data_IF_992578406360
#
_entry.id   IF_992578406360
#
_cell.length_a   1.000
_cell.length_b   1.000
_cell.length_c   1.000
_cell.angle_alpha   90.00
_cell.angle_beta   90.00
_cell.angle_gamma   90.00
#
_symmetry.space_group_name_H-M   'P 1'
#
loop_
_entity.id
_entity.type
_entity.pdbx_description
1 polymer ?
#
# COMPACT_ATOMS: atom_id res chain seq x y z
N UNK A 1 8.77 5.78 7.84
CA UNK A 1 9.18 4.46 7.37
C UNK A 1 10.55 4.67 6.87
N UNK A 2 11.99 4.16 7.27
CA UNK A 2 13.09 4.14 6.27
C UNK A 2 13.35 2.66 5.87
N UNK A 3 13.16 2.64 4.47
CA UNK A 3 13.59 1.21 3.50
C UNK A 3 14.99 1.40 3.21
N UNK A 4 16.02 0.01 4.23
CA UNK A 4 17.22 -0.23 3.30
C UNK A 4 17.23 -1.24 2.25
N UNK A 5 17.25 -1.24 1.36
CA UNK A 5 17.82 -1.76 0.03
C UNK A 5 19.19 -2.54 0.52
N UNK A 6 19.28 -3.80 0.67
CA UNK A 6 20.53 -4.38 0.56
C UNK A 6 20.42 -4.62 -0.98
N UNK A 7 21.22 -4.32 -2.38
CA UNK A 7 22.26 -4.92 -3.00
C UNK A 7 23.04 -5.80 -2.88
N UNK A 8 22.68 -7.08 -2.52
CA UNK A 8 23.59 -8.45 -2.73
C UNK A 8 23.88 -8.17 -4.17
N UNK A 9 24.94 -9.24 -4.63
CA UNK A 9 25.29 -9.15 -6.18
C UNK A 9 24.79 -10.28 -6.77
N UNK A 10 24.64 -9.97 -7.90
CA UNK A 10 24.11 -10.90 -9.02
C UNK A 10 23.77 -12.27 -8.69
N UNK A 11 22.60 -13.01 -8.34
CA UNK A 11 22.02 -14.19 -8.94
C UNK A 11 20.68 -13.83 -9.48
N UNK A 12 19.95 -14.48 -10.32
CA UNK A 12 18.71 -14.64 -11.10
C UNK A 12 17.53 -14.98 -9.68
N UNK A 13 17.36 -14.37 -8.48
CA UNK A 13 16.36 -14.56 -7.78
C UNK A 13 16.12 -13.29 -6.89
N UNK A 14 15.50 -12.15 -7.20
CA UNK A 14 15.02 -10.77 -7.11
C UNK A 14 14.16 -11.32 -5.95
N UNK A 15 14.28 -12.25 -5.00
CA UNK A 15 12.58 -11.90 -4.30
C UNK A 15 13.03 -11.14 -2.93
N UNK A 16 12.69 -10.04 -3.26
CA UNK A 16 12.47 -8.95 -2.17
C UNK A 16 11.90 -9.34 -1.05
N UNK A 17 12.58 -9.42 0.13
CA UNK A 17 12.90 -10.40 1.28
C UNK A 17 12.49 -8.84 2.16
N UNK A 18 11.08 -8.20 2.87
CA UNK A 18 11.14 -7.72 3.40
C UNK A 18 10.81 -8.30 4.87
N UNK A 19 11.33 -7.90 6.02
CA UNK A 19 11.80 -8.25 7.12
C UNK A 19 11.15 -7.06 8.08
N UNK A 20 9.80 -7.40 9.29
CA UNK A 20 9.62 -6.39 10.21
C UNK A 20 10.59 -6.52 11.36
N UNK A 21 11.35 -5.48 11.26
CA UNK A 21 11.98 -4.53 12.85
C UNK A 21 11.41 -4.09 13.52
N UNK A 22 10.78 -5.02 15.17
CA UNK A 22 10.25 -4.26 16.12
C UNK A 22 10.77 -3.19 16.58
N UNK A 23 11.81 -3.08 16.55
CA UNK A 23 13.03 -1.83 17.28
C UNK A 23 12.77 -0.60 16.56
N UNK A 24 12.20 -0.47 15.09
CA UNK A 24 12.30 0.44 13.93
C UNK A 24 10.53 0.64 14.14
N UNK A 25 9.84 -0.35 14.70
CA UNK A 25 8.17 -0.25 14.36
C UNK A 25 7.92 1.24 15.56
N UNK A 26 6.75 1.83 15.23
CA UNK A 26 6.39 2.85 15.77
C UNK A 26 5.07 2.17 16.59
N UNK A 27 5.06 1.32 16.85
CA UNK A 27 3.62 0.79 17.69
C UNK A 27 4.34 0.28 18.88
N UNK A 28 4.18 0.91 19.91
CA UNK A 28 4.95 0.72 21.15
C UNK A 28 3.95 -0.47 21.96
N UNK A 29 4.50 -1.56 22.73
CA UNK A 29 4.01 -1.91 23.54
C UNK A 29 2.13 -1.73 23.88
N UNK A 30 2.59 -0.55 24.54
CA UNK A 30 1.33 0.26 24.83
C UNK A 30 0.00 0.76 24.07
N UNK A 31 0.46 0.33 23.00
CA UNK A 31 -0.59 0.05 22.08
C UNK A 31 -1.12 -0.91 21.58
N UNK A 32 -0.56 -2.36 22.34
CA UNK A 32 -0.55 -3.70 21.97
C UNK A 32 -1.26 -4.42 23.02
N UNK A 33 -1.68 -3.43 24.28
CA UNK A 33 -2.15 -3.83 25.62
C UNK A 33 -3.74 -3.70 25.54
N UNK A 34 -4.73 -4.76 25.24
CA UNK A 34 -5.92 -4.82 25.09
C UNK A 34 -6.99 -3.79 26.32
N UNK A 35 -5.75 -3.67 27.90
CA UNK A 35 -6.58 -2.98 28.58
C UNK A 35 -6.54 -1.85 28.66
N UNK A 36 -6.15 -1.35 27.21
CA UNK A 36 -6.02 0.55 27.48
C UNK A 36 -7.04 0.79 25.81
N UNK A 37 -8.22 -0.32 25.72
CA UNK A 37 -9.12 -0.17 24.72
C UNK A 37 -9.25 0.66 23.68
N UNK A 38 -8.77 2.37 24.10
CA UNK A 38 -8.95 3.19 23.11
C UNK A 38 -8.15 3.28 22.75
N UNK A 39 -6.83 3.33 23.41
CA UNK A 39 -5.54 2.88 22.20
C UNK A 39 -5.46 2.56 21.35
N UNK A 40 -5.50 0.86 21.91
CA UNK A 40 -5.80 -0.09 20.86
C UNK A 40 -7.22 -0.28 19.60
N UNK A 41 -7.81 0.36 19.99
CA UNK A 41 -8.82 1.18 19.14
C UNK A 41 -7.93 2.00 17.95
N UNK A 42 -7.84 2.87 17.82
CA UNK A 42 -6.76 3.86 17.50
C UNK A 42 -5.70 3.00 16.77
N UNK A 43 -5.24 2.51 17.33
CA UNK A 43 -3.59 1.69 16.65
C UNK A 43 -4.73 0.40 15.31
N UNK A 44 -6.04 0.10 15.73
CA UNK A 44 -6.36 -0.86 14.53
C UNK A 44 -6.91 0.32 13.26
N UNK A 45 -7.54 1.61 13.49
CA UNK A 45 -7.95 2.66 12.48
C UNK A 45 -6.56 2.74 12.02
N UNK A 46 -5.53 3.14 12.70
CA UNK A 46 -4.10 3.59 11.71
C UNK A 46 -3.85 2.99 10.88
N UNK A 47 -4.06 1.49 11.29
CA UNK A 47 -3.01 -0.17 10.73
C UNK A 47 -4.44 0.00 9.38
N UNK A 48 -5.56 -0.17 10.30
CA UNK A 48 -6.68 -0.15 8.97
C UNK A 48 -6.23 1.26 7.14
N UNK A 49 -5.66 2.30 8.05
CA UNK A 49 -5.38 3.40 7.29
C UNK A 49 -4.28 3.13 5.93
N UNK A 50 -2.95 2.82 7.18
CA UNK A 50 -1.61 2.27 6.62
C UNK A 50 -2.36 1.55 5.46
N UNK A 51 -2.37 0.36 5.60
CA UNK A 51 -3.46 -0.90 4.84
C UNK A 51 -3.91 -0.20 3.45
N UNK A 52 -4.85 0.85 3.51
CA UNK A 52 -5.17 1.82 1.99
C UNK A 52 -4.36 2.18 1.27
N UNK A 53 -3.09 2.77 2.16
CA UNK A 53 -2.11 3.62 1.19
C UNK A 53 -0.95 2.29 0.37
N UNK A 54 -0.99 0.76 1.14
CA UNK A 54 -0.32 -0.01 0.36
C UNK A 54 -1.22 -0.85 -0.77
N UNK A 55 -2.57 -0.89 -0.51
CA UNK A 55 -3.38 -1.18 -1.33
C UNK A 55 -3.33 -0.55 -2.53
N UNK A 56 -3.76 1.13 -2.56
CA UNK A 56 -3.61 1.57 -4.10
C UNK A 56 -2.53 1.57 -4.74
N UNK A 57 -1.18 1.40 -4.12
CA UNK A 57 0.00 1.26 -4.62
C UNK A 57 0.27 -0.63 -5.58
N UNK A 58 -0.74 -1.51 -4.55
CA UNK A 58 -0.27 -2.65 -5.50
C UNK A 58 -1.58 -2.32 -6.64
N UNK A 59 -2.59 -1.74 -6.20
CA UNK A 59 -3.75 -1.45 -7.45
C UNK A 59 -2.88 -1.00 -8.46
N UNK A 60 -2.48 -0.13 -8.54
CA UNK A 60 -1.60 0.80 -9.68
C UNK A 60 -0.46 0.24 -10.32
N UNK A 61 0.67 -0.37 -9.71
CA UNK A 61 1.29 -1.67 -10.14
C UNK A 61 0.40 -2.64 -10.94
N UNK A 62 -0.51 -3.50 -10.23
CA UNK A 62 -0.73 -4.55 -11.21
C UNK A 62 -1.89 -4.03 -12.24
N UNK A 63 -2.35 -3.25 -12.40
CA UNK A 63 -3.22 -2.28 -13.60
C UNK A 63 -1.83 -1.82 -14.67
N UNK A 64 -0.94 -1.35 -14.34
CA UNK A 64 0.90 -1.27 -14.69
C UNK A 64 1.33 -2.41 -15.69
N UNK A 65 1.25 -3.43 -14.98
CA UNK A 65 1.35 -4.38 -15.24
C UNK A 65 0.75 -5.36 -16.60
N UNK A 66 -0.63 -4.96 -16.21
CA UNK A 66 -1.31 -5.43 -16.90
C UNK A 66 -1.49 -4.94 -18.45
N UNK A 67 -1.65 -3.38 -18.69
CA UNK A 67 -1.14 -2.45 -19.43
C UNK A 67 0.17 -2.86 -20.39
N UNK A 68 1.10 -2.96 -20.00
CA UNK A 68 2.53 -4.02 -20.57
C UNK A 68 2.42 -4.59 -21.28
N UNK A 69 1.83 -5.88 -20.59
CA UNK A 69 1.49 -7.31 -20.74
C UNK A 69 0.83 -7.37 -22.17
N UNK A 70 -0.33 -6.41 -22.39
CA UNK A 70 -0.82 -6.58 -23.31
C UNK A 70 -0.83 -5.66 -24.87
N UNK A 71 -0.32 -4.39 -24.33
CA UNK A 71 0.38 -3.18 -25.36
C UNK A 71 1.53 -2.99 -25.52
N UNK A 72 2.66 -3.67 -24.44
CA UNK A 72 3.67 -3.71 -24.43
C UNK A 72 4.37 -2.22 -23.96
N UNK A 73 5.40 -1.75 -24.12
CA UNK A 73 6.20 -0.35 -23.90
C UNK A 73 7.67 -0.39 -22.71
N UNK A 74 7.40 1.11 -22.49
CA UNK A 74 8.68 1.07 -21.62
C UNK A 74 8.49 0.99 -20.16
N UNK A 75 8.58 -0.44 -19.85
CA UNK A 75 8.39 -0.22 -18.08
C UNK A 75 9.55 0.80 -17.16
N UNK A 76 10.05 1.57 -17.49
CA UNK A 76 10.84 2.29 -16.75
C UNK A 76 10.17 3.85 -16.76
N UNK A 77 9.42 3.88 -17.97
CA UNK A 77 8.57 5.01 -17.68
C UNK A 77 7.03 4.87 -17.23
N UNK A 78 6.55 3.68 -17.46
CA UNK A 78 5.70 3.30 -16.94
C UNK A 78 5.81 3.29 -15.13
N UNK A 79 6.93 2.49 -14.43
CA UNK A 79 7.16 2.97 -12.92
C UNK A 79 7.13 3.95 -12.49
N UNK A 80 8.06 4.96 -13.55
CA UNK A 80 7.70 6.76 -13.37
C UNK A 80 6.27 7.10 -13.36
N UNK A 81 5.22 6.96 -13.90
CA UNK A 81 4.09 7.17 -14.21
C UNK A 81 3.40 6.64 -12.72
N UNK A 82 3.61 5.21 -12.43
CA UNK A 82 3.05 4.48 -11.40
C UNK A 82 3.33 5.26 -9.92
N UNK A 83 4.35 5.29 -9.76
CA UNK A 83 5.23 5.95 -8.52
C UNK A 83 4.43 7.35 -8.64
N UNK A 84 4.53 8.67 -9.77
CA UNK A 84 3.68 9.84 -9.25
C UNK A 84 2.40 9.63 -9.54
N UNK A 85 1.25 8.73 -9.76
CA UNK A 85 0.46 8.59 -9.47
C UNK A 85 -0.31 8.29 -8.25
N UNK A 86 0.66 7.31 -7.68
CA UNK A 86 0.61 6.64 -5.94
C UNK A 86 0.49 7.61 -5.35
N UNK A 87 1.91 8.67 -5.33
CA UNK A 87 2.31 9.78 -4.49
C UNK A 87 0.64 10.82 -4.40
N UNK A 88 0.06 10.89 -5.63
CA UNK A 88 -0.77 12.19 -5.74
C UNK A 88 -2.14 11.12 -4.91
N UNK A 89 -2.24 10.47 -5.28
CA UNK A 89 -3.42 9.50 -4.48
C UNK A 89 -3.14 9.18 -3.09
N UNK A 90 -2.31 8.92 -2.60
CA UNK A 90 -2.01 9.05 -1.34
C UNK A 90 -2.31 10.09 -0.83
N UNK A 91 -1.71 10.97 -1.17
CA UNK A 91 -1.86 12.18 -0.59
C UNK A 91 -3.50 12.98 -0.81
N UNK A 92 -4.19 12.27 -1.79
CA UNK A 92 -5.91 12.85 -1.57
C UNK A 92 -6.65 12.09 -0.64
N UNK A 93 -6.14 10.72 -0.19
CA UNK A 93 -6.52 9.81 0.62
C UNK A 93 -6.02 10.15 1.98
N UNK A 94 -4.92 10.86 2.67
CA UNK A 94 -4.74 11.72 3.77
C UNK A 94 -5.69 12.68 3.79
N UNK A 95 -5.73 13.66 3.08
CA UNK A 95 -6.27 14.40 2.81
C UNK A 95 -7.88 14.71 2.98
N UNK A 96 -8.76 14.02 2.57
CA UNK A 96 -9.96 12.90 2.34
C UNK A 96 -10.50 12.37 3.70
N UNK A 97 -9.39 11.32 3.98
CA UNK A 97 -9.82 10.70 5.49
C UNK A 97 -9.20 11.30 6.65
N UNK A 98 -8.83 12.73 6.66
CA UNK A 98 -7.92 13.49 7.75
C UNK A 98 -7.33 12.50 8.62
N UNK A 99 -5.91 11.83 7.49
CA UNK A 99 -5.46 10.89 7.94
C UNK A 99 -6.20 10.02 9.10
N UNK A 100 -7.29 9.33 8.72
CA UNK A 100 -8.01 7.90 9.08
C UNK A 100 -8.44 8.40 9.81
N UNK A 101 -8.95 9.87 10.22
CA UNK A 101 -9.91 10.30 11.42
C UNK A 101 -11.34 10.28 10.78
N UNK A 102 -11.46 10.31 9.45
CA UNK A 102 -12.62 10.10 8.51
C UNK A 102 -13.01 9.13 8.41
N UNK A 103 -13.64 8.20 9.59
CA UNK A 103 -14.18 6.30 9.16
C UNK A 103 -15.08 6.29 8.04
N UNK A 104 -15.88 7.63 7.60
CA UNK A 104 -16.91 6.88 6.32
C UNK A 104 -16.08 7.07 4.67
N UNK A 105 -15.02 8.62 4.84
CA UNK A 105 -14.38 8.74 4.00
C UNK A 105 -13.28 7.15 3.63
N UNK A 106 -12.89 6.55 4.82
CA UNK A 106 -11.99 5.63 4.79
C UNK A 106 -12.80 4.71 4.02
N UNK A 107 -13.47 3.90 5.00
CA UNK A 107 -14.89 2.66 4.24
C UNK A 107 -15.08 3.69 2.71
N UNK A 108 -15.04 4.16 2.37
CA UNK A 108 -15.74 4.73 0.67
C UNK A 108 -14.08 4.24 -0.10
N UNK A 109 -13.22 4.79 0.46
CA UNK A 109 -11.85 4.22 -0.22
C UNK A 109 -11.56 3.15 -0.47
N UNK A 110 -11.94 2.04 0.90
CA UNK A 110 -11.44 0.86 0.66
C UNK A 110 -12.59 0.31 0.12
N UNK A 111 -13.83 0.69 -0.69
CA UNK A 111 -14.63 -0.36 -1.26
C UNK A 111 -14.59 0.03 -2.23
N UNK A 112 -13.78 1.25 -3.25
CA UNK A 112 -13.48 1.92 -4.26
C UNK A 112 -12.12 0.90 -5.18
N UNK A 113 -11.30 1.01 -4.01
CA UNK A 113 -9.82 -0.07 -4.41
C UNK A 113 -10.68 -1.38 -4.89
N UNK A 114 -10.95 -2.16 -3.10
CA UNK A 114 -11.38 -3.51 -3.54
C UNK A 114 -12.19 -3.77 -5.01
N UNK A 115 -13.02 -2.48 -5.18
CA UNK A 115 -14.20 -3.03 -6.37
C UNK A 115 -13.14 -2.82 -7.53
N UNK A 116 -11.99 -2.21 -7.74
CA UNK A 116 -11.30 -1.85 -8.48
C UNK A 116 -10.09 -3.45 -8.67
N UNK A 117 -9.92 -3.39 -7.90
CA UNK A 117 -8.56 -5.17 -7.75
C UNK A 117 -9.58 -6.36 -8.12
N UNK A 118 -11.25 -6.56 -7.99
CA UNK A 118 -11.86 -7.27 -9.02
C UNK A 118 -12.32 -7.12 -9.86
N UNK A 119 -12.06 -6.22 -10.74
CA UNK A 119 -12.06 -5.86 -12.40
C UNK A 119 -10.90 -5.86 -12.77
N UNK A 120 -9.42 -5.46 -12.14
CA UNK A 120 -8.31 -6.04 -13.17
C UNK A 120 -8.09 -7.65 -12.69
N UNK A 121 -9.16 -8.24 -13.42
CA UNK A 121 -9.06 -10.03 -13.61
C UNK A 121 -8.52 -10.55 -14.61
N UNK A 122 -6.89 -10.88 -14.44
CA UNK A 122 -6.33 -11.30 -15.85
C UNK A 122 -7.61 -12.69 -16.59
N UNK A 123 -6.90 -12.53 -17.84
CA UNK A 123 -7.97 -13.45 -18.59
C UNK A 123 -7.14 -14.76 -18.02
N UNK A 124 -7.43 -16.10 -17.55
CA UNK A 124 -6.93 -17.15 -17.90
C UNK A 124 -6.61 -18.04 -19.46
N UNK A 125 -5.80 -17.50 -19.66
CA UNK A 125 -5.20 -18.38 -20.84
C UNK A 125 -5.29 -20.02 -21.01
#
# INVERSE_FOLDING_TARGET
MQFSIITGEHTADHRLQVRFDPRHSWVFDELVHPQNVQQWRRSQMLLAHEQVHYLISCLLVRQANYVLSIQGGNAHQMLMLVKATAQRLNTQYDADTNHGLNVDAQQSWIDEVLDQFAEVSVPTR
#
